data_IF_996922058919
#
_entry.id   IF_996922058919
#
_cell.length_a   1.000
_cell.length_b   1.000
_cell.length_c   1.000
_cell.angle_alpha   90.00
_cell.angle_beta   90.00
_cell.angle_gamma   90.00
#
_symmetry.space_group_name_H-M   'P 1'
#
loop_
_entity.id
_entity.type
_entity.pdbx_description
1 polymer ?
#
# COMPACT_ATOMS: atom_id res chain seq x y z
N UNK A 1 7.78 70.50 12.41
CA UNK A 1 7.61 69.54 11.32
C UNK A 1 8.21 68.81 11.24
N UNK A 2 8.66 68.40 12.44
CA UNK A 2 8.89 66.87 12.79
C UNK A 2 7.80 66.23 13.04
N UNK A 3 6.91 66.28 14.13
CA UNK A 3 6.23 65.61 14.47
C UNK A 3 5.14 65.30 13.69
N UNK A 4 4.44 66.08 12.33
CA UNK A 4 3.94 65.83 11.56
C UNK A 4 4.95 64.15 10.29
N UNK A 5 6.06 64.19 10.18
CA UNK A 5 6.86 63.55 9.83
C UNK A 5 6.46 61.94 10.56
N UNK A 6 6.76 62.36 11.69
CA UNK A 6 6.57 61.24 12.59
C UNK A 6 5.56 60.11 12.93
N UNK A 7 4.14 61.45 12.65
CA UNK A 7 3.32 60.80 12.65
C UNK A 7 2.55 59.74 11.47
N UNK A 8 2.89 60.54 10.50
CA UNK A 8 2.76 59.55 8.67
C UNK A 8 3.41 58.60 8.65
N UNK A 9 4.86 58.12 9.71
CA UNK A 9 5.62 57.39 9.19
C UNK A 9 5.14 55.97 10.28
N UNK A 10 4.16 56.55 11.21
CA UNK A 10 3.80 55.40 11.97
C UNK A 10 2.57 54.90 11.42
N UNK A 11 1.81 55.64 10.62
CA UNK A 11 0.74 55.42 10.00
C UNK A 11 0.82 54.20 8.96
N UNK A 12 1.71 54.91 8.06
CA UNK A 12 2.28 54.19 7.29
C UNK A 12 2.81 52.57 7.33
N UNK A 13 3.58 52.48 8.29
CA UNK A 13 4.20 51.42 8.95
C UNK A 13 3.30 50.15 9.57
N UNK A 14 1.82 50.99 10.19
CA UNK A 14 0.81 49.95 10.49
C UNK A 14 0.15 49.64 9.44
N UNK A 15 0.16 50.41 8.58
CA UNK A 15 -1.07 50.06 7.21
C UNK A 15 0.03 48.50 6.55
N UNK A 16 1.16 48.71 6.39
CA UNK A 16 1.82 47.72 5.57
C UNK A 16 2.41 46.43 6.42
N UNK A 17 1.95 46.53 7.38
CA UNK A 17 2.44 45.65 8.41
C UNK A 17 0.83 44.62 9.05
N UNK A 18 0.19 45.51 8.99
CA UNK A 18 -1.81 45.42 9.28
C UNK A 18 -1.94 44.55 7.73
N UNK A 19 -1.76 45.22 6.58
CA UNK A 19 -2.05 44.19 5.51
C UNK A 19 -1.63 43.03 5.01
N UNK A 20 -0.24 42.97 5.55
CA UNK A 20 0.43 41.74 4.81
C UNK A 20 0.58 40.51 5.94
N UNK A 21 0.00 40.86 7.19
CA UNK A 21 -0.50 39.98 8.21
C UNK A 21 -1.21 38.97 8.16
N UNK A 22 -2.54 39.13 7.04
CA UNK A 22 -3.39 38.31 6.72
C UNK A 22 -2.42 36.65 6.31
N UNK A 23 -1.64 37.15 5.16
CA UNK A 23 -0.97 36.00 4.85
C UNK A 23 -0.04 35.28 5.84
N UNK A 24 0.04 35.91 7.09
CA UNK A 24 0.35 34.52 8.39
C UNK A 24 -0.35 33.96 9.05
N UNK A 25 -2.01 34.43 8.62
CA UNK A 25 -2.98 33.49 9.70
C UNK A 25 -3.61 32.67 8.47
N UNK A 26 -3.22 33.03 7.18
CA UNK A 26 -4.13 31.80 6.29
C UNK A 26 -3.46 30.22 6.32
N UNK A 27 -4.37 29.30 6.24
CA UNK A 27 -3.99 27.98 5.76
C UNK A 27 -2.75 27.88 4.55
N UNK A 28 -2.12 27.16 4.86
CA UNK A 28 -1.32 26.94 3.48
C UNK A 28 -1.64 25.64 3.26
N UNK A 29 -2.50 25.63 1.77
CA UNK A 29 -2.84 24.80 1.04
C UNK A 29 -1.84 22.93 0.93
N UNK A 30 -0.68 24.05 0.20
CA UNK A 30 0.41 22.72 0.17
C UNK A 30 0.79 21.93 2.07
N UNK A 31 0.06 22.81 2.79
CA UNK A 31 0.05 21.90 3.97
C UNK A 31 -0.71 20.89 4.40
N UNK A 32 -1.70 20.93 3.95
CA UNK A 32 -3.13 20.20 3.76
C UNK A 32 -2.81 18.77 3.70
N UNK A 33 -2.86 17.73 4.50
CA UNK A 33 -2.58 15.81 3.39
C UNK A 33 -2.95 15.84 3.77
N UNK A 34 -2.97 15.32 2.53
CA UNK A 34 -4.27 14.71 1.71
C UNK A 34 -3.09 13.32 0.30
N UNK A 35 -3.65 12.02 -0.18
CA UNK A 35 -3.06 11.30 -0.36
C UNK A 35 -3.06 11.51 -1.91
N UNK A 36 -1.70 11.58 -2.66
CA UNK A 36 -1.70 12.23 -3.90
C UNK A 36 -1.83 11.23 -4.78
N UNK A 37 -1.94 9.89 -4.30
CA UNK A 37 -1.99 8.71 -5.40
C UNK A 37 -3.43 8.11 -5.01
N UNK A 38 -3.34 7.12 -6.15
CA UNK A 38 -5.07 6.44 -6.30
C UNK A 38 -4.94 5.36 -4.82
N UNK A 39 -4.40 5.01 -4.61
CA UNK A 39 -4.08 4.31 -3.29
C UNK A 39 -4.08 5.20 -1.96
N UNK A 40 -4.37 4.39 -0.94
CA UNK A 40 -4.72 4.91 0.65
C UNK A 40 -3.54 4.51 1.21
N UNK A 41 -3.24 5.45 2.37
CA UNK A 41 -1.78 5.21 3.10
C UNK A 41 -2.51 5.30 4.88
N UNK A 42 -1.40 4.79 5.79
CA UNK A 42 -1.67 5.07 7.08
C UNK A 42 0.11 4.69 7.69
N UNK A 43 -0.19 5.36 9.13
CA UNK A 43 1.06 5.33 9.78
C UNK A 43 0.67 4.55 10.95
N UNK A 44 1.59 3.31 11.37
CA UNK A 44 1.11 2.67 12.19
C UNK A 44 2.77 2.21 12.73
N UNK A 45 2.94 3.60 14.16
CA UNK A 45 4.29 3.40 14.82
C UNK A 45 5.23 4.30 14.23
N UNK A 46 6.25 3.14 13.80
CA UNK A 46 7.30 3.22 12.88
C UNK A 46 6.97 3.15 11.61
N UNK A 47 6.16 2.11 10.85
CA UNK A 47 6.12 1.59 9.88
C UNK A 47 5.41 2.62 9.10
N UNK A 48 5.43 3.68 7.89
CA UNK A 48 4.73 3.75 7.14
C UNK A 48 4.02 3.34 5.55
N UNK A 49 3.00 3.08 5.36
CA UNK A 49 2.45 2.64 4.45
C UNK A 49 1.81 3.55 3.59
N UNK A 50 2.18 3.44 2.33
CA UNK A 50 1.82 4.52 1.64
C UNK A 50 1.49 3.69 0.04
N UNK A 51 0.49 4.37 -0.65
CA UNK A 51 -0.06 4.37 -1.61
C UNK A 51 -0.65 2.56 -2.13
N UNK A 52 -1.41 2.07 -0.66
CA UNK A 52 -2.15 1.14 -0.62
C UNK A 52 -3.17 0.71 -1.77
N UNK A 53 -3.11 -0.33 -2.99
CA UNK A 53 -3.80 0.11 -4.02
C UNK A 53 -3.98 -2.25 -3.76
N UNK A 54 -5.65 -1.86 -4.33
CA UNK A 54 -6.25 -3.16 -4.58
C UNK A 54 -6.05 -3.02 -5.87
N UNK A 55 -5.05 -4.29 -6.65
CA UNK A 55 -5.63 -4.61 -8.03
C UNK A 55 -6.26 -6.13 -8.39
N UNK A 56 -7.54 -6.46 -8.80
CA UNK A 56 -7.98 -7.59 -8.91
C UNK A 56 -8.91 -7.65 -10.16
N UNK A 57 -8.68 -8.77 -11.04
CA UNK A 57 -9.42 -9.16 -12.28
C UNK A 57 -11.14 -9.43 -11.89
N UNK A 58 -10.83 -10.00 -10.93
CA UNK A 58 -12.31 -10.99 -10.33
C UNK A 58 -12.66 -10.85 -8.73
N UNK A 59 -12.25 -9.94 -8.18
CA UNK A 59 -12.42 -9.94 -6.92
C UNK A 59 -11.94 -10.71 -5.51
N UNK A 60 -11.49 -12.32 -6.49
CA UNK A 60 -11.17 -13.39 -5.20
C UNK A 60 -9.61 -13.05 -4.77
N UNK A 61 -8.95 -13.04 -6.68
CA UNK A 61 -7.44 -12.81 -6.38
C UNK A 61 -7.26 -11.59 -5.80
N UNK A 62 -6.69 -10.96 -4.81
CA UNK A 62 -6.20 -9.04 -4.73
C UNK A 62 -4.31 -9.35 -5.12
N UNK A 63 -3.62 -8.56 -5.73
CA UNK A 63 -2.36 -7.90 -5.68
C UNK A 63 -2.28 -6.34 -4.85
N UNK A 64 -1.63 -6.78 -4.11
CA UNK A 64 -1.29 -5.45 -2.88
C UNK A 64 -0.29 -4.60 -3.54
N UNK A 65 -0.57 -3.56 -4.37
CA UNK A 65 0.60 -2.55 -4.45
C UNK A 65 0.49 -2.00 -3.45
N UNK A 66 1.70 -1.16 -3.29
CA UNK A 66 1.95 -0.65 -1.71
C UNK A 66 3.67 -0.31 -1.85
N UNK A 67 4.18 0.90 -0.81
CA UNK A 67 5.48 1.05 -0.57
C UNK A 67 5.05 1.02 0.82
N UNK A 68 6.31 0.40 1.47
CA UNK A 68 6.80 0.23 3.11
C UNK A 68 7.74 0.82 3.56
N UNK A 69 7.09 2.15 4.38
CA UNK A 69 8.76 2.53 4.97
C UNK A 69 8.95 2.36 6.06
N UNK A 70 10.34 1.87 6.97
CA UNK A 70 10.27 1.73 7.79
C UNK A 70 11.44 2.54 8.54
N UNK A 71 10.98 3.12 9.48
CA UNK A 71 11.80 4.11 10.29
C UNK A 71 12.34 4.04 11.55
N UNK A 72 12.29 2.67 12.15
CA UNK A 72 13.35 1.93 12.57
C UNK A 72 14.31 1.11 12.64
N UNK A 73 15.05 0.99 13.35
CA UNK A 73 16.80 0.37 13.46
C UNK A 73 16.06 -1.43 13.23
N UNK A 74 15.41 -1.55 13.35
CA UNK A 74 14.74 -2.92 13.33
C UNK A 74 14.08 -3.62 11.75
N UNK A 75 14.42 -4.83 11.74
CA UNK A 75 13.61 -5.21 10.51
C UNK A 75 11.91 -5.40 11.49
N UNK A 76 10.65 -5.34 10.39
CA UNK A 76 9.68 -5.47 10.85
C UNK A 76 8.56 -6.10 10.26
N UNK A 77 8.04 -7.13 10.77
CA UNK A 77 6.94 -7.96 9.38
C UNK A 77 5.58 -7.24 10.17
N UNK A 78 5.09 -6.71 8.81
CA UNK A 78 3.78 -6.13 9.04
C UNK A 78 2.53 -6.79 8.54
N UNK A 79 1.90 -7.59 9.24
CA UNK A 79 0.27 -8.40 8.84
C UNK A 79 -0.80 -7.62 8.70
N UNK A 80 -1.21 -8.12 7.52
CA UNK A 80 -3.06 -7.61 6.94
C UNK A 80 -3.78 -8.28 6.96
N UNK A 81 -4.72 -8.12 7.87
CA UNK A 81 -6.10 -8.97 7.97
C UNK A 81 -6.91 -8.24 7.13
N UNK A 82 -7.68 -9.26 6.16
CA UNK A 82 -8.78 -8.91 4.93
C UNK A 82 -9.81 -9.82 5.38
N UNK A 83 -10.86 -9.46 4.61
CA UNK A 83 -12.56 -10.21 4.75
C UNK A 83 -12.28 -10.68 6.03
N UNK A 84 -13.17 -9.58 6.82
CA UNK A 84 -13.49 -9.91 8.32
C UNK A 84 -12.79 -10.64 9.08
N UNK A 85 -11.54 -10.62 8.61
CA UNK A 85 -10.04 -11.71 9.45
C UNK A 85 -10.07 -12.63 9.26
N UNK A 86 -10.63 -13.46 7.92
CA UNK A 86 -10.31 -14.75 7.69
C UNK A 86 -9.08 -14.73 6.70
N UNK A 87 -8.83 -13.70 6.29
CA UNK A 87 -7.30 -13.34 5.53
C UNK A 87 -6.45 -12.78 6.53
N UNK A 88 -5.23 -13.55 6.13
CA UNK A 88 -4.31 -12.65 6.73
C UNK A 88 -2.75 -13.08 6.13
N UNK A 89 -2.08 -12.21 5.46
CA UNK A 89 -0.97 -11.81 4.45
C UNK A 89 0.50 -11.07 5.54
N UNK A 90 1.44 -11.19 5.17
CA UNK A 90 2.73 -10.45 6.07
C UNK A 90 3.55 -9.78 4.87
N UNK A 91 3.81 -8.87 5.26
CA UNK A 91 5.72 -8.56 4.48
C UNK A 91 6.37 -8.06 5.30
N UNK A 92 7.63 -7.99 4.83
CA UNK A 92 8.67 -7.92 5.18
C UNK A 92 9.45 -6.68 5.01
N UNK A 93 9.89 -5.63 5.73
CA UNK A 93 10.76 -4.62 5.94
C UNK A 93 12.22 -4.23 6.62
N UNK A 94 13.01 -4.09 6.01
CA UNK A 94 13.86 -3.83 6.49
C UNK A 94 14.01 -2.73 7.23
N UNK A 95 14.67 -3.26 8.80
CA UNK A 95 14.91 -1.38 9.37
C UNK A 95 15.80 -0.13 8.58
N UNK A 96 15.17 1.19 8.80
CA UNK A 96 15.86 2.49 7.72
C UNK A 96 15.82 2.11 6.52
N UNK A 97 14.91 1.76 6.06
CA UNK A 97 14.46 1.00 4.58
C UNK A 97 12.91 1.36 4.23
N UNK A 98 12.86 1.71 2.55
CA UNK A 98 12.06 1.99 2.25
C UNK A 98 11.85 0.38 0.94
N UNK A 99 10.50 0.00 1.24
CA UNK A 99 9.98 -1.05 -0.08
C UNK A 99 8.80 -1.07 -0.21
N UNK A 100 8.96 -1.40 -1.84
CA UNK A 100 7.73 -1.29 -2.55
C UNK A 100 7.28 -2.75 -3.21
N UNK A 101 6.18 -3.65 -3.08
CA UNK A 101 5.32 -4.24 -3.34
C UNK A 101 4.41 -4.13 -4.40
N UNK A 102 4.54 -5.46 -5.33
CA UNK A 102 3.50 -5.53 -6.17
C UNK A 102 3.37 -5.07 -7.81
N UNK A 103 4.51 -4.14 -7.71
CA UNK A 103 4.94 -4.21 -9.39
C UNK A 103 5.66 -5.54 -9.37
N UNK A 104 5.57 -5.52 -11.38
CA UNK A 104 6.13 -6.64 -11.79
C UNK A 104 7.42 -6.96 -11.41
N UNK A 105 8.39 -6.23 -10.92
CA UNK A 105 9.51 -6.69 -11.02
C UNK A 105 10.09 -6.17 -9.42
N UNK A 106 9.10 -5.99 -8.34
CA UNK A 106 8.91 -6.30 -7.04
C UNK A 106 8.33 -7.34 -6.15
N UNK A 107 8.68 -7.49 -4.76
CA UNK A 107 7.97 -8.83 -4.09
C UNK A 107 6.30 -8.44 -4.26
N UNK A 108 6.31 -9.61 -4.87
CA UNK A 108 4.25 -9.38 -4.80
C UNK A 108 3.97 -9.61 -3.50
N UNK A 109 2.52 -9.14 -2.90
CA UNK A 109 1.74 -9.27 -2.06
C UNK A 109 0.29 -9.71 -2.38
N UNK A 110 -0.28 -11.49 -2.54
CA UNK A 110 -1.09 -11.73 -3.00
C UNK A 110 -2.34 -12.02 -1.73
N UNK A 111 -3.31 -11.49 -2.09
CA UNK A 111 -4.20 -12.02 -1.24
C UNK A 111 -5.38 -12.69 -1.78
N UNK A 112 -5.39 -14.08 -1.57
CA UNK A 112 -6.37 -15.58 -1.95
C UNK A 112 -7.85 -14.75 -0.93
N UNK A 113 -8.90 -15.51 -2.01
CA UNK A 113 -10.43 -15.73 -1.27
C UNK A 113 -11.06 -14.30 -0.52
N UNK A 114 -10.47 -13.01 -1.29
CA UNK A 114 -10.61 -12.16 -0.83
C UNK A 114 -11.80 -11.22 -0.65
N UNK A 115 -12.86 -11.67 -1.37
CA UNK A 115 -14.44 -11.21 -2.30
C UNK A 115 -14.25 -9.92 -1.96
N UNK A 116 -13.66 -8.84 -2.78
CA UNK A 116 -13.53 -7.39 -3.38
C UNK A 116 -14.27 -6.99 -4.11
N UNK A 117 -15.10 -6.02 -4.28
CA UNK A 117 -15.68 -5.51 -5.16
C UNK A 117 -15.19 -4.52 -5.80
N UNK A 118 -14.74 -4.32 -7.39
CA UNK A 118 -14.15 -3.69 -8.19
C UNK A 118 -14.73 -2.57 -8.00
N UNK A 119 -13.61 -1.45 -8.07
CA UNK A 119 -14.48 0.05 -7.88
C UNK A 119 -14.89 0.48 -6.18
N UNK A 120 -15.00 -0.74 -5.31
CA UNK A 120 -15.05 -0.54 -4.17
C UNK A 120 -13.99 -0.26 -3.56
N UNK A 121 -14.42 -0.45 -1.65
CA UNK A 121 -13.21 0.20 -0.81
C UNK A 121 -12.97 -1.15 -0.16
N UNK A 122 -12.02 -2.16 -0.30
CA UNK A 122 -11.94 -3.17 0.55
C UNK A 122 -11.16 -2.51 2.00
N UNK A 123 -11.98 -3.18 3.23
CA UNK A 123 -11.09 -2.84 4.55
C UNK A 123 -9.94 -4.02 4.81
N UNK A 124 -8.85 -3.20 4.79
CA UNK A 124 -7.36 -4.20 5.33
C UNK A 124 -7.22 -3.08 6.33
N UNK A 125 -7.41 -4.19 7.45
CA UNK A 125 -6.40 -4.12 8.68
C UNK A 125 -5.01 -4.26 8.40
N UNK A 126 -4.26 -3.29 9.37
CA UNK A 126 -3.03 -3.93 9.31
C UNK A 126 -2.15 -3.43 10.55
N UNK A 127 -1.80 -4.26 10.96
CA UNK A 127 -0.65 -4.15 12.49
C UNK A 127 1.03 -5.06 12.37
N UNK A 128 1.40 -4.64 13.23
CA UNK A 128 2.80 -5.34 13.55
C UNK A 128 2.91 -4.98 15.32
N UNK A 129 3.59 -6.45 15.47
CA UNK A 129 4.28 -5.93 16.78
C UNK A 129 2.85 -6.12 17.92
N UNK A 130 3.23 -5.52 19.26
CA UNK A 130 2.12 -4.67 20.35
C UNK A 130 1.50 -3.33 19.27
N UNK A 131 1.96 -2.70 18.16
CA UNK A 131 2.03 -1.69 18.25
C UNK A 131 -0.04 -1.39 17.83
N UNK A 132 -1.05 -0.76 18.08
CA UNK A 132 -2.44 -0.68 17.79
C UNK A 132 -2.20 -0.50 15.92
N UNK A 133 -3.28 -1.59 15.74
CA UNK A 133 -3.32 -1.96 14.61
C UNK A 133 -4.29 -0.82 13.62
N UNK A 134 -4.52 -0.49 12.26
CA UNK A 134 -5.14 0.48 11.41
C UNK A 134 -6.02 -0.41 10.82
N UNK A 135 -7.28 0.08 10.10
CA UNK A 135 -8.11 -0.26 8.96
C UNK A 135 -7.72 0.77 8.27
N UNK A 136 -7.37 0.49 7.11
CA UNK A 136 -6.89 1.15 5.63
C UNK A 136 -8.05 0.75 4.90
N UNK A 137 -9.05 1.63 4.39
CA UNK A 137 -9.84 1.52 3.38
C UNK A 137 -9.31 1.80 2.13
N UNK A 138 -8.93 0.30 1.38
CA UNK A 138 -8.00 0.48 -0.15
C UNK A 138 -9.26 0.45 -0.65
N UNK A 139 -8.76 1.55 -1.93
CA UNK A 139 -9.29 1.17 -3.16
C UNK A 139 -9.01 -0.23 -4.16
N UNK A 140 -9.88 -0.80 -4.84
CA UNK A 140 -10.21 -2.15 -5.47
C UNK A 140 -9.95 -1.07 -6.75
N UNK A 141 -8.98 -1.54 -7.89
CA UNK A 141 -9.27 -1.91 -9.36
C UNK A 141 -8.81 -2.94 -9.99
N UNK A 142 -9.18 -2.60 -11.09
CA UNK A 142 -9.01 -4.20 -12.83
C UNK A 142 -8.31 -3.03 -13.29
N UNK A 143 -7.65 -3.98 -14.04
CA UNK A 143 -7.17 -3.78 -15.08
C UNK A 143 -7.24 -3.50 -16.62
N UNK A 144 -8.62 -3.19 -16.72
CA UNK A 144 -9.24 -2.87 -17.66
C UNK A 144 -8.39 -1.15 -18.04
N UNK A 145 -8.30 -0.33 -17.07
CA UNK A 145 -7.17 0.41 -17.37
C UNK A 145 -5.76 0.33 -17.66
N UNK A 146 -5.05 1.25 -18.34
CA UNK A 146 -3.45 0.45 -19.17
C UNK A 146 -2.89 0.49 -18.21
N UNK A 147 -2.42 1.39 -17.60
CA UNK A 147 -1.28 1.59 -15.92
C UNK A 147 -1.26 0.50 -15.19
N UNK A 148 -2.32 -0.21 -14.74
CA UNK A 148 -3.03 -1.57 -14.20
C UNK A 148 -2.69 -2.42 -14.75
N UNK A 149 -3.02 -2.74 -15.95
CA UNK A 149 -3.14 -3.89 -16.78
C UNK A 149 -1.68 -5.14 -16.26
N UNK A 150 -0.98 -4.61 -16.32
CA UNK A 150 0.43 -5.40 -15.66
C UNK A 150 0.11 -6.03 -14.74
N UNK A 151 -0.19 -5.00 -13.43
CA UNK A 151 -0.51 -5.32 -11.50
C UNK A 151 -1.86 -6.19 -11.45
N UNK A 152 -2.48 -6.79 -12.26
CA UNK A 152 -3.62 -8.08 -12.09
C UNK A 152 -3.09 -8.71 -11.96
N UNK A 153 -3.35 -9.70 -10.99
CA UNK A 153 -2.80 -11.54 -10.68
C UNK A 153 -2.62 -12.12 -11.52
N UNK A 154 -1.73 -12.67 -11.80
CA UNK A 154 -1.73 -13.77 -12.76
C UNK A 154 -1.94 -15.31 -11.80
N UNK A 155 -3.34 -15.67 -12.44
CA UNK A 155 -3.65 -16.93 -11.40
C UNK A 155 -2.40 -17.90 -11.31
N UNK A 156 -2.23 -18.37 -10.24
CA UNK A 156 -0.86 -19.29 -10.34
C UNK A 156 -1.12 -20.46 -11.15
N UNK A 157 -0.35 -20.59 -12.04
CA UNK A 157 -0.37 -21.89 -13.24
C UNK A 157 -0.30 -22.77 -12.21
N UNK A 158 -1.59 -23.52 -11.90
CA UNK A 158 -1.66 -25.17 -12.05
C UNK A 158 -0.59 -26.00 -12.56
N UNK A 159 0.56 -26.16 -12.08
CA UNK A 159 1.37 -27.12 -12.58
C UNK A 159 1.13 -28.10 -12.57
N UNK A 160 0.23 -28.54 -14.29
CA UNK A 160 -0.04 -30.46 -13.65
C UNK A 160 0.71 -31.21 -13.26
N UNK A 161 0.42 -31.42 -12.24
CA UNK A 161 1.11 -32.73 -11.18
C UNK A 161 0.93 -33.72 -11.89
N UNK A 162 2.58 -34.18 -12.37
CA UNK A 162 2.33 -34.95 -13.51
C UNK A 162 2.26 -36.31 -12.58
N UNK A 163 1.24 -37.06 -13.39
CA UNK A 163 0.50 -38.21 -12.76
C UNK A 163 1.86 -39.44 -13.00
N UNK A 164 1.60 -40.29 -11.71
CA UNK A 164 3.06 -41.38 -11.79
C UNK A 164 2.96 -41.85 -13.14
N UNK A 165 3.64 -41.87 -13.77
CA UNK A 165 4.09 -42.95 -15.34
C UNK A 165 4.17 -44.13 -14.12
N UNK A 166 3.00 -45.65 -14.03
CA UNK A 166 2.56 -46.61 -13.32
C UNK A 166 4.53 -47.16 -13.60
N UNK A 167 4.40 -48.10 -12.61
CA UNK A 167 5.40 -49.36 -12.07
C UNK A 167 5.86 -49.97 -13.29
N UNK A 168 6.63 -50.15 -13.81
CA UNK A 168 6.42 -51.41 -14.77
C UNK A 168 6.65 -52.46 -14.01
N UNK A 169 5.46 -54.09 -14.66
CA UNK A 169 5.36 -55.02 -14.47
C UNK A 169 6.50 -55.46 -14.46
N UNK A 170 6.75 -56.90 -13.68
CA UNK A 170 8.25 -57.93 -13.98
C UNK A 170 7.39 -58.72 -14.65
N UNK A 171 8.74 -58.89 -15.91
CA UNK A 171 8.83 -59.45 -16.98
C UNK A 171 8.87 -60.96 -16.30
N UNK A 172 8.47 -61.76 -16.45
CA UNK A 172 8.68 -63.48 -16.13
C UNK A 172 9.53 -63.68 -17.10
N UNK A 173 10.96 -64.49 -16.43
CA UNK A 173 11.63 -65.19 -16.98
C UNK A 173 10.89 -66.67 -17.36
N UNK A 174 10.85 -67.87 -17.93
CA UNK A 174 10.17 -68.74 -18.41
C UNK A 174 11.35 -69.54 -18.23
N UNK A 175 11.66 -70.69 -17.13
CA UNK A 175 12.62 -72.07 -16.99
C UNK A 175 12.33 -73.02 -18.45
N UNK A 176 13.88 -73.44 -18.99
CA UNK A 176 14.34 -74.17 -19.53
C UNK A 176 15.29 -75.22 -18.99
N UNK A 177 15.25 -76.25 -19.47
CA UNK A 177 16.02 -77.67 -19.14
C UNK A 177 17.39 -77.40 -18.91
#
# INVERSE_FOLDING_TARGET
MIARGAASAILIGGLLLGTTGCSLFSEKATLIQYEPSDGTAANLGDIELRNVLAISEDGETVNLVLTANNTSDEGIFVSFQYNDGAGEEQLYVAGNSSKSFGQPDEDSVILTDADVEIGGLMPLYAQYGDTPGKELLVPVFDGSLGEYSTLVPTEPTSTPTAEPTGTPSPTSTPAAE
#
